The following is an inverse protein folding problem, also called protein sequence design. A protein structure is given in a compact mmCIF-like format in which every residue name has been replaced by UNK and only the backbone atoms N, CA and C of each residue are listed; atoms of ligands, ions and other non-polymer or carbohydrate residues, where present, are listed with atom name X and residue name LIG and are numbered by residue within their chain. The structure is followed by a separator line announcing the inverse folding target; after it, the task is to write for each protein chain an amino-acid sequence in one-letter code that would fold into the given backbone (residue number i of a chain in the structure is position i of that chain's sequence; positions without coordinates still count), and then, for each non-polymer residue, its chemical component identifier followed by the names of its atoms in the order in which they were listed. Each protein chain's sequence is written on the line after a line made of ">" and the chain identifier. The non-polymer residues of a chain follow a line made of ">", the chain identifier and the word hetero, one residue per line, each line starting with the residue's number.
data_IF_387850434639
#
_entry.id   IF_387850434639
#
_cell.length_a   1.000
_cell.length_b   1.000
_cell.length_c   1.000
_cell.angle_alpha   90.00
_cell.angle_beta   90.00
_cell.angle_gamma   90.00
#
_symmetry.space_group_name_H-M   'P 1'
#
loop_
_entity.id
_entity.type
_entity.pdbx_description
1 polymer ?
#
# COMPACT_ATOMS: atom_id res chain seq x y z
N UNK A 1 21.45 6.69 7.53
CA UNK A 1 21.61 5.53 6.25
C UNK A 1 22.62 5.55 5.74
N UNK A 2 23.05 6.20 5.28
CA UNK A 2 24.61 6.11 4.56
C UNK A 2 25.98 5.56 5.36
N UNK A 3 26.05 5.90 6.55
CA UNK A 3 26.70 5.32 7.73
C UNK A 3 26.36 4.55 8.24
N UNK A 4 25.65 4.20 8.28
CA UNK A 4 24.83 2.80 8.66
C UNK A 4 24.89 1.43 7.33
N UNK A 5 25.64 1.86 6.26
CA UNK A 5 25.74 1.20 5.57
C UNK A 5 24.36 0.51 4.61
N UNK A 6 23.70 0.82 5.25
CA UNK A 6 21.99 0.68 4.58
C UNK A 6 22.17 0.67 2.68
N UNK A 7 21.37 -0.05 1.95
CA UNK A 7 21.12 -0.15 1.19
C UNK A 7 19.97 0.13 0.05
N UNK A 8 19.14 0.49 0.75
CA UNK A 8 18.02 0.40 0.21
C UNK A 8 17.14 1.01 1.52
N UNK A 9 15.87 1.87 0.69
CA UNK A 9 15.08 2.87 2.09
C UNK A 9 13.50 2.51 1.14
N UNK A 10 12.77 2.01 1.96
CA UNK A 10 11.50 2.42 1.71
C UNK A 10 10.21 3.24 2.63
N UNK A 11 10.11 4.00 1.89
CA UNK A 11 8.88 5.04 2.29
C UNK A 11 7.80 5.30 1.46
N UNK A 12 6.62 5.90 2.33
CA UNK A 12 5.75 6.53 1.41
C UNK A 12 5.46 7.67 1.34
N UNK A 13 4.64 7.60 -0.23
CA UNK A 13 4.10 9.18 -0.68
C UNK A 13 2.54 9.72 -0.11
N UNK A 14 2.77 10.52 0.40
CA UNK A 14 1.27 10.83 1.01
C UNK A 14 0.42 11.37 -0.26
N UNK A 15 -0.63 10.71 -0.21
CA UNK A 15 -1.42 11.03 -0.93
C UNK A 15 -2.27 12.61 -0.64
N UNK A 16 -2.45 12.99 -0.16
CA UNK A 16 -2.85 14.52 0.58
C UNK A 16 -1.94 15.75 0.17
N UNK A 17 -0.57 15.05 0.26
CA UNK A 17 0.66 15.88 -0.04
C UNK A 17 0.66 16.32 -1.27
N UNK A 18 0.63 15.26 -2.18
CA UNK A 18 0.83 15.35 -3.57
C UNK A 18 -0.66 15.55 -4.20
N UNK A 19 -1.55 15.68 -3.37
CA UNK A 19 -3.22 16.01 -4.28
C UNK A 19 -4.06 16.89 -3.15
N UNK A 20 -4.13 17.98 -3.50
CA UNK A 20 -4.50 19.04 -2.93
C UNK A 20 -6.00 19.04 -2.66
N UNK A 21 -6.99 19.66 -1.76
CA UNK A 21 -7.99 19.35 -1.69
C UNK A 21 -8.74 19.92 -2.79
N UNK A 22 -8.72 20.57 -3.10
CA UNK A 22 -9.27 21.09 -4.56
C UNK A 22 -9.09 19.99 -5.58
N UNK A 23 -8.63 18.70 -5.72
CA UNK A 23 -7.96 17.65 -6.31
C UNK A 23 -7.25 18.10 -7.68
N UNK A 24 -6.63 19.02 -7.51
CA UNK A 24 -5.17 19.10 -8.52
C UNK A 24 -3.97 18.67 -7.52
N UNK A 25 -3.24 18.61 -8.75
CA UNK A 25 -1.75 17.92 -8.54
C UNK A 25 -1.18 19.14 -7.32
N UNK A 26 -0.58 19.09 -6.43
CA UNK A 26 0.44 19.55 -5.90
C UNK A 26 2.13 19.73 -6.17
N UNK A 27 2.62 20.48 -7.33
CA UNK A 27 3.75 20.32 -7.38
C UNK A 27 5.06 20.43 -6.18
N UNK A 28 4.76 21.50 -5.15
CA UNK A 28 5.38 21.21 -4.01
C UNK A 28 5.65 19.55 -3.45
N UNK A 29 4.64 19.42 -3.22
CA UNK A 29 4.67 17.73 -2.68
C UNK A 29 5.39 16.89 -3.38
N UNK A 30 4.98 17.04 -4.83
CA UNK A 30 5.79 16.34 -5.81
C UNK A 30 7.57 16.29 -5.41
N UNK A 31 7.91 17.54 -5.62
CA UNK A 31 9.16 18.20 -5.49
C UNK A 31 9.85 18.00 -4.34
N UNK A 32 8.95 17.60 -3.15
CA UNK A 32 9.57 17.09 -1.78
C UNK A 32 10.04 15.68 -1.96
N UNK A 33 9.26 14.57 -2.94
CA UNK A 33 9.40 13.31 -2.93
C UNK A 33 10.73 13.25 -3.87
N UNK A 34 10.69 13.89 -5.18
CA UNK A 34 11.51 13.68 -6.07
C UNK A 34 13.08 14.47 -5.22
N UNK A 35 13.21 15.41 -4.28
CA UNK A 35 14.18 15.64 -3.78
C UNK A 35 14.67 14.65 -2.97
N UNK A 36 13.80 13.62 -2.14
CA UNK A 36 14.15 12.60 -1.46
C UNK A 36 14.89 11.70 -2.19
N UNK A 37 14.12 11.26 -3.13
CA UNK A 37 14.66 10.40 -4.20
C UNK A 37 16.14 10.73 -4.65
N UNK A 38 16.17 12.04 -5.18
CA UNK A 38 17.47 12.62 -5.51
C UNK A 38 18.47 12.11 -4.41
N UNK A 39 18.46 12.32 -2.99
CA UNK A 39 19.44 12.55 -1.93
C UNK A 39 19.45 10.63 -1.37
N UNK A 40 18.58 10.06 -1.86
CA UNK A 40 18.63 8.65 -2.21
C UNK A 40 19.88 8.17 -2.94
N UNK A 41 19.64 8.22 -3.68
CA UNK A 41 20.50 7.77 -5.07
C UNK A 41 21.74 8.30 -5.05
N UNK A 42 22.04 9.69 -4.85
CA UNK A 42 23.24 10.40 -4.79
C UNK A 42 23.97 9.56 -3.77
N UNK A 43 23.27 8.72 -2.48
CA UNK A 43 23.85 7.98 -1.25
C UNK A 43 24.16 6.52 -1.57
N UNK A 44 23.93 6.39 -2.96
CA UNK A 44 24.08 4.72 -3.04
C UNK A 44 22.79 3.77 -2.51
N UNK A 45 21.77 4.83 -1.94
CA UNK A 45 20.45 4.05 -1.31
C UNK A 45 19.00 3.99 -2.57
N UNK A 46 18.67 2.69 -2.39
CA UNK A 46 17.84 2.18 -3.79
C UNK A 46 16.57 2.63 -2.81
N UNK A 47 15.60 3.41 -3.79
CA UNK A 47 14.14 3.89 -3.35
C UNK A 47 13.06 3.09 -3.67
N UNK A 48 12.94 2.40 -2.50
CA UNK A 48 11.32 1.27 -2.63
C UNK A 48 9.98 2.53 -2.46
N UNK A 49 9.11 2.78 -3.22
CA UNK A 49 7.80 4.07 -3.02
C UNK A 49 6.78 3.23 -2.54
N UNK A 50 5.85 3.28 -1.80
CA UNK A 50 4.93 2.72 -0.78
C UNK A 50 4.02 4.30 -1.62
N UNK A 51 2.90 3.86 -2.57
CA UNK A 51 1.76 4.59 -2.98
C UNK A 51 0.72 5.05 -1.71
N UNK A 52 0.39 3.61 -1.31
CA UNK A 52 -0.58 3.88 -0.49
C UNK A 52 -0.08 3.26 0.84
N UNK A 53 -0.10 4.33 2.28
CA UNK A 53 0.16 4.00 3.69
C UNK A 53 -0.87 4.74 4.36
N UNK A 54 -2.11 4.34 4.48
CA UNK A 54 -3.23 4.39 5.14
C UNK A 54 -4.07 6.28 5.30
N UNK A 55 -2.98 7.02 4.82
CA UNK A 55 -3.03 8.29 4.33
C UNK A 55 -4.56 9.02 3.38
N UNK A 56 -5.86 8.52 3.95
CA UNK A 56 -6.68 9.03 2.87
C UNK A 56 -7.17 10.31 3.11
N UNK A 57 -6.86 11.10 2.04
CA UNK A 57 -7.44 12.29 1.73
C UNK A 57 -8.71 13.05 2.30
N UNK A 58 -8.73 14.13 3.04
CA UNK A 58 -9.95 14.31 3.79
C UNK A 58 -11.43 14.57 3.12
N UNK A 59 -11.31 14.75 1.70
CA UNK A 59 -11.86 15.57 0.48
C UNK A 59 -12.30 13.82 -0.42
N UNK A 60 -11.59 13.15 -0.45
CA UNK A 60 -11.61 11.75 -0.67
C UNK A 60 -12.47 10.79 0.53
N UNK A 61 -12.47 11.00 1.81
CA UNK A 61 -13.35 10.46 2.79
C UNK A 61 -14.52 10.98 2.82
N UNK A 62 -14.77 12.70 2.54
CA UNK A 62 -15.96 12.82 2.52
C UNK A 62 -16.70 12.32 1.18
N UNK A 63 -16.09 12.45 0.22
CA UNK A 63 -16.88 11.32 -1.05
C UNK A 63 -17.49 9.67 -1.12
N UNK A 64 -16.94 9.63 0.59
CA UNK A 64 -17.32 7.94 0.48
C UNK A 64 -15.84 7.44 0.94
N UNK A 65 -14.67 7.03 0.69
CA UNK A 65 -13.81 6.35 0.67
C UNK A 65 -13.64 5.24 -0.02
N UNK A 66 -12.74 4.30 0.30
CA UNK A 66 -12.82 3.10 0.36
C UNK A 66 -14.25 2.29 -0.14
N UNK A 67 -15.12 2.81 0.10
CA UNK A 67 -16.38 2.30 0.26
C UNK A 67 -17.21 2.79 -1.39
N UNK A 68 -16.39 3.47 -2.34
CA UNK A 68 -17.42 4.25 -2.98
C UNK A 68 -16.08 4.07 -4.61
N UNK A 69 -16.63 4.18 -5.88
CA UNK A 69 -15.72 3.75 -6.70
C UNK A 69 -15.12 4.56 -7.08
N UNK A 70 -15.83 5.59 -7.16
CA UNK A 70 -14.76 6.55 -7.55
C UNK A 70 -13.19 6.88 -7.46
N UNK A 71 -13.19 6.33 -6.35
CA UNK A 71 -11.27 6.51 -5.61
C UNK A 71 -10.92 4.99 -6.63
N UNK A 72 -11.00 5.01 -7.77
CA UNK A 72 -10.48 3.62 -8.41
C UNK A 72 -9.52 4.81 -9.23
N UNK A 73 -10.54 5.43 -9.84
CA UNK A 73 -9.63 6.59 -10.67
C UNK A 73 -9.64 7.26 -10.11
N UNK A 74 -9.75 8.15 -8.62
CA UNK A 74 -9.29 9.36 -7.86
C UNK A 74 -7.26 8.80 -7.78
N UNK A 75 -7.14 7.30 -7.09
CA UNK A 75 -6.38 6.81 -6.87
C UNK A 75 -5.42 6.75 -7.95
N UNK A 76 -6.07 6.52 -9.23
CA UNK A 76 -5.09 6.27 -10.41
C UNK A 76 -4.49 7.49 -10.95
N UNK A 77 -5.74 8.84 -10.71
CA UNK A 77 -4.91 9.68 -11.22
C UNK A 77 -3.68 10.01 -10.25
N UNK A 78 -3.92 10.02 -9.05
CA UNK A 78 -2.22 10.62 -7.85
C UNK A 78 -1.32 9.30 -8.39
N UNK A 79 -1.65 8.27 -8.62
CA UNK A 79 -0.21 7.11 -8.77
C UNK A 79 -0.23 7.82 -9.68
N UNK A 80 -0.34 8.27 -10.99
CA UNK A 80 0.17 8.37 -12.46
C UNK A 80 0.67 9.56 -12.04
N UNK A 81 0.04 10.95 -10.71
CA UNK A 81 1.12 12.10 -11.16
C UNK A 81 2.49 11.42 -10.11
N UNK A 82 2.55 10.37 -9.18
CA UNK A 82 3.87 10.19 -8.70
C UNK A 82 4.73 9.40 -9.57
N UNK A 83 4.09 8.35 -10.65
CA UNK A 83 4.77 7.74 -11.74
C UNK A 83 5.58 9.05 -11.88
N UNK A 84 5.18 9.54 -13.10
CA UNK A 84 5.64 10.30 -14.14
C UNK A 84 6.35 11.55 -13.38
N UNK A 85 6.25 11.99 -12.24
CA UNK A 85 7.57 12.58 -11.25
C UNK A 85 8.65 11.47 -11.04
N UNK A 86 8.81 10.48 -10.78
CA UNK A 86 9.75 9.91 -10.07
C UNK A 86 9.99 8.93 -10.94
N UNK A 87 9.53 8.29 -11.96
CA UNK A 87 9.90 6.36 -12.67
C UNK A 87 11.48 6.93 -13.54
N UNK A 88 11.58 8.22 -13.63
CA UNK A 88 12.91 7.85 -14.06
C UNK A 88 13.99 7.72 -13.74
N UNK A 89 14.10 7.17 -12.16
CA UNK A 89 14.78 6.87 -11.10
C UNK A 89 14.41 5.86 -10.24
N UNK A 90 13.11 5.79 -10.20
CA UNK A 90 12.54 4.74 -9.03
C UNK A 90 11.96 3.61 -10.20
N UNK A 91 12.02 2.46 -9.81
CA UNK A 91 11.82 1.04 -10.10
C UNK A 91 11.39 0.47 -9.31
N UNK A 92 11.17 -0.07 -7.57
CA UNK A 92 10.41 -0.56 -7.36
C UNK A 92 9.17 0.52 -6.50
N UNK A 93 7.98 -0.56 -6.79
CA UNK A 93 6.69 0.32 -6.24
C UNK A 93 5.83 -0.77 -5.52
N UNK A 94 5.69 -0.07 -4.25
CA UNK A 94 4.66 -0.93 -3.91
C UNK A 94 2.92 0.01 -3.77
N UNK A 95 2.01 -0.51 -4.45
CA UNK A 95 0.81 -0.17 -4.31
C UNK A 95 -0.34 -0.01 -2.88
N UNK A 96 0.34 -0.88 -2.03
CA UNK A 96 -0.62 -0.79 -0.70
C UNK A 96 0.10 -1.22 0.15
N UNK A 97 -0.06 -0.51 1.87
CA UNK A 97 0.50 -1.59 2.17
C UNK A 97 -0.27 -1.87 3.25
N UNK A 98 -0.44 -3.13 3.62
CA UNK A 98 -1.33 -3.83 4.24
C UNK A 98 -2.53 -3.58 4.39
N UNK A 99 -3.07 -3.55 3.22
CA UNK A 99 -4.59 -3.57 3.06
C UNK A 99 -5.85 -4.70 4.12
N UNK A 100 -5.58 -5.53 4.39
CA UNK A 100 -6.40 -6.11 5.47
C UNK A 100 -6.44 -4.83 6.51
N UNK A 101 -5.12 -4.57 6.44
CA UNK A 101 -5.11 -3.66 8.02
C UNK A 101 -6.23 -2.87 8.31
N UNK A 102 -5.79 -1.66 7.14
CA UNK A 102 -6.50 -0.41 7.20
C UNK A 102 -8.18 -0.55 7.00
N UNK A 103 -8.39 -1.82 6.25
CA UNK A 103 -10.02 -2.40 6.51
C UNK A 103 -10.25 -2.79 7.75
N UNK A 104 -9.86 -3.57 8.36
CA UNK A 104 -10.20 -4.43 9.50
C UNK A 104 -10.06 -3.27 10.74
N UNK A 105 -8.90 -2.19 10.59
CA UNK A 105 -8.90 -1.50 11.46
C UNK A 105 -9.58 0.17 11.65
N UNK A 106 -9.50 0.40 10.37
CA UNK A 106 -11.04 1.66 10.14
C UNK A 106 -11.73 1.28 9.53
N UNK A 107 -12.35 0.43 9.23
CA UNK A 107 -13.56 0.30 8.40
C UNK A 107 -14.62 -0.81 9.57
N UNK A 108 -14.00 -1.67 10.08
CA UNK A 108 -14.29 -2.95 10.13
C UNK A 108 -14.57 -2.52 12.08
N UNK A 109 -13.16 -2.84 12.89
CA UNK A 109 -13.10 -2.28 14.25
C UNK A 109 -13.19 -0.92 14.61
N UNK A 110 -13.23 0.62 14.05
CA UNK A 110 -13.10 1.56 14.44
C UNK A 110 -11.96 1.71 15.17
N UNK A 111 -11.03 1.42 15.17
CA UNK A 111 -9.59 1.60 16.03
C UNK A 111 -8.56 2.55 15.36
N UNK A 112 -9.06 2.48 14.15
CA UNK A 112 -7.84 3.50 13.28
C UNK A 112 -8.85 4.22 12.66
N UNK A 113 -8.18 5.39 11.86
CA UNK A 113 -8.95 6.51 11.08
C UNK A 113 -9.72 5.52 9.69
N UNK A 114 -11.11 5.85 9.24
CA UNK A 114 -12.14 6.69 9.73
C UNK A 114 -13.06 6.05 10.89
N UNK A 115 -12.33 5.37 11.32
CA UNK A 115 -12.99 4.78 12.96
C UNK A 115 -14.95 4.36 12.53
N UNK A 116 -14.46 3.83 11.53
CA UNK A 116 -15.90 2.80 11.20
C UNK A 116 -16.82 1.32 11.45
N UNK A 117 -17.46 1.09 12.06
CA UNK A 117 -18.00 -0.05 12.56
C UNK A 117 -19.02 -0.33 10.99
N UNK A 118 -18.34 -0.93 10.04
CA UNK A 118 -19.51 -1.46 8.49
C UNK A 118 -18.62 -2.76 8.66
N UNK A 119 -19.19 -3.60 9.24
CA UNK A 119 -18.77 -5.53 9.23
C UNK A 119 -19.13 -5.88 7.77
N UNK A 120 -20.61 -5.46 6.95
CA UNK A 120 -21.25 -5.82 6.13
C UNK A 120 -20.69 -5.25 4.88
N UNK A 121 -20.11 -4.24 4.61
CA UNK A 121 -19.14 -3.59 3.87
C UNK A 121 -17.93 -4.30 3.36
N UNK A 122 -17.47 -5.74 3.82
CA UNK A 122 -16.40 -6.32 3.42
C UNK A 122 -16.30 -6.48 2.18
N UNK A 123 -17.71 -7.09 1.50
CA UNK A 123 -17.64 -7.55 0.23
C UNK A 123 -17.22 -6.56 -0.43
N UNK A 124 -17.45 -5.05 -0.72
CA UNK A 124 -18.19 -4.25 -1.13
C UNK A 124 -16.50 -3.36 -1.37
N UNK A 125 -15.78 -3.42 -0.12
CA UNK A 125 -14.82 -2.87 0.11
C UNK A 125 -13.64 -4.15 -0.88
N UNK A 126 -13.83 -4.84 -0.56
CA UNK A 126 -12.46 -5.75 -1.33
C UNK A 126 -12.67 -5.74 -2.83
N UNK A 127 -13.90 -5.67 -3.71
CA UNK A 127 -13.97 -5.53 -4.48
C UNK A 127 -13.45 -4.25 -5.37
N UNK A 128 -13.67 -3.08 -4.33
CA UNK A 128 -13.05 -1.66 -4.95
C UNK A 128 -11.79 -1.58 -4.63
N UNK A 129 -11.21 -2.26 -3.78
CA UNK A 129 -9.19 -2.45 -3.42
C UNK A 129 -9.03 -3.34 -4.16
N UNK A 130 -9.35 -4.43 -4.83
CA UNK A 130 -8.88 -4.95 -6.23
C UNK A 130 -9.23 -4.45 -7.20
N UNK A 131 -10.28 -3.57 -7.72
CA UNK A 131 -9.94 -3.01 -9.31
C UNK A 131 -9.47 -1.94 -8.86
N UNK A 132 -8.70 -1.14 -7.84
CA UNK A 132 -7.84 0.19 -7.43
C UNK A 132 -7.02 -0.38 -7.51
N UNK A 133 -6.39 -1.77 -6.62
CA UNK A 133 -5.16 -1.88 -7.01
C UNK A 133 -4.75 -2.54 -8.52
N UNK A 134 -5.44 -2.82 -9.21
CA UNK A 134 -5.45 -3.38 -10.46
C UNK A 134 -5.37 -2.22 -11.23
N UNK A 135 -6.14 -1.28 -11.35
CA UNK A 135 -6.16 0.04 -11.96
C UNK A 135 -4.49 0.74 -11.31
N UNK A 136 -4.08 0.50 -10.55
CA UNK A 136 -3.05 1.21 -9.64
C UNK A 136 -1.63 0.62 -10.83
N UNK A 137 -1.96 -0.75 -10.61
CA UNK A 137 -0.79 -1.62 -11.41
C UNK A 137 -0.58 -1.26 -12.74
N UNK A 138 -2.10 -1.00 -13.75
CA UNK A 138 -1.76 -1.05 -15.18
C UNK A 138 -1.61 1.06 -15.09
N UNK A 139 -1.54 1.57 -14.56
CA UNK A 139 -1.09 2.95 -14.18
C UNK A 139 0.39 3.10 -14.62
N UNK A 140 0.56 2.37 -13.47
CA UNK A 140 2.38 2.39 -12.89
C UNK A 140 2.76 1.65 -14.42
N UNK A 141 2.60 0.72 -15.35
CA UNK A 141 3.35 0.27 -16.19
C UNK A 141 2.82 0.89 -17.41
N UNK A 142 1.62 1.80 -17.41
CA UNK A 142 1.69 2.46 -18.66
C UNK A 142 2.58 3.92 -18.79
N UNK A 143 2.91 4.36 -17.25
CA UNK A 143 3.35 6.01 -17.55
C UNK A 143 4.63 5.50 -16.82
N UNK A 144 5.23 4.48 -16.28
CA UNK A 144 6.59 4.13 -16.24
C UNK A 144 7.37 4.55 -17.04
N UNK A 145 8.81 5.11 -16.94
CA UNK A 145 9.73 5.37 -17.51
C UNK A 145 10.56 4.35 -17.78
N UNK A 146 10.82 3.88 -16.51
CA UNK A 146 11.41 2.76 -16.18
C UNK A 146 10.79 1.02 -15.81
N UNK A 147 11.36 -0.25 -16.35
CA UNK A 147 10.90 -1.41 -16.25
C UNK A 147 10.44 -1.32 -14.95
N UNK A 148 8.95 -1.17 -14.55
CA UNK A 148 8.71 -0.84 -13.20
C UNK A 148 8.82 -2.55 -12.54
N UNK A 149 8.92 -2.49 -11.19
CA UNK A 149 8.80 -4.01 -9.97
C UNK A 149 7.58 -3.44 -9.62
N UNK A 150 6.53 -4.23 -9.49
CA UNK A 150 5.60 -3.70 -8.96
C UNK A 150 5.49 -4.82 -7.43
N UNK A 151 4.71 -4.38 -5.91
CA UNK A 151 4.25 -5.59 -5.35
C UNK A 151 3.39 -5.10 -4.82
N UNK A 152 2.81 -5.41 -3.72
CA UNK A 152 2.11 -5.34 -2.81
C UNK A 152 2.40 -5.30 -1.09
N UNK A 153 2.72 -5.30 0.14
CA UNK A 153 3.06 -5.52 1.04
C UNK A 153 1.62 -6.13 1.96
N UNK A 154 2.35 -6.92 2.90
CA UNK A 154 1.45 -7.16 3.51
C UNK A 154 1.59 -7.65 4.71
N UNK A 155 0.65 -7.08 6.31
CA UNK A 155 0.98 -7.93 7.22
C UNK A 155 0.81 -9.09 7.24
N UNK A 156 1.71 -10.48 7.88
CA UNK A 156 1.77 -12.25 7.48
C UNK A 156 2.38 -12.32 9.15
N UNK A 157 1.57 -13.26 9.77
CA UNK A 157 2.49 -13.89 10.79
C UNK A 157 2.67 -15.24 10.60
N UNK A 158 3.52 -16.17 10.87
CA UNK A 158 4.47 -17.04 10.73
C UNK A 158 4.10 -17.81 12.50
N UNK A 159 3.26 -18.97 12.17
CA UNK A 159 3.37 -20.00 13.59
C UNK A 159 4.27 -21.05 13.68
N UNK A 160 5.31 -21.07 14.48
CA UNK A 160 6.35 -22.04 14.49
C UNK A 160 6.00 -22.95 15.75
N UNK A 161 5.95 -24.28 15.00
CA UNK A 161 5.34 -25.69 15.78
C UNK A 161 6.06 -25.79 17.43
N UNK A 162 5.44 -26.08 18.09
CA UNK A 162 5.79 -26.27 19.78
C UNK A 162 7.29 -26.98 19.78
N UNK A 163 6.83 -27.96 18.78
CA UNK A 163 7.79 -29.51 18.44
C UNK A 163 7.96 -29.66 16.96
N UNK A 164 9.12 -29.07 16.60
CA UNK A 164 9.82 -29.55 15.05
C UNK A 164 9.58 -31.21 15.37
N UNK A 165 9.75 -32.30 16.12
CA UNK A 165 9.70 -33.18 15.46
C UNK A 165 8.50 -33.95 15.61
N UNK A 166 7.48 -33.38 16.08
CA UNK A 166 6.11 -33.67 16.07
C UNK A 166 5.59 -33.56 14.95
N UNK A 167 5.24 -34.46 13.68
CA UNK A 167 4.32 -34.06 12.32
C UNK A 167 2.90 -33.49 13.17
N UNK A 168 2.63 -33.41 14.20
CA UNK A 168 0.99 -32.45 14.35
C UNK A 168 1.49 -31.37 14.56
N UNK A 169 2.37 -31.17 15.57
CA UNK A 169 2.30 -30.09 15.70
C UNK A 169 3.32 -28.90 15.01
N UNK A 170 3.76 -29.63 13.79
CA UNK A 170 4.17 -28.98 12.03
C UNK A 170 3.16 -28.82 11.65
N UNK A 171 1.85 -29.43 11.64
CA UNK A 171 0.44 -29.40 10.51
C UNK A 171 0.42 -28.34 11.32
N UNK A 172 -0.67 -27.94 12.52
CA UNK A 172 -1.17 -27.27 13.55
C UNK A 172 -0.62 -26.13 13.05
N UNK A 173 1.00 -25.91 13.41
CA UNK A 173 1.87 -24.68 12.75
C UNK A 173 1.62 -24.07 11.96
N UNK A 174 1.73 -24.84 10.49
CA UNK A 174 1.41 -24.40 8.99
C UNK A 174 -0.49 -24.31 8.70
N UNK A 175 -1.01 -24.77 9.09
CA UNK A 175 -2.57 -24.65 8.84
C UNK A 175 -2.48 -23.09 9.63
N UNK A 176 -2.47 -22.70 10.49
CA UNK A 176 -2.36 -21.49 11.81
C UNK A 176 -2.00 -20.77 10.86
N UNK A 177 -0.60 -21.14 10.26
CA UNK A 177 0.18 -19.64 9.15
C UNK A 177 -0.38 -19.54 8.08
N UNK A 178 -1.11 -20.22 7.17
CA UNK A 178 -1.61 -20.67 6.18
C UNK A 178 -3.21 -20.43 5.72
N UNK A 179 -4.08 -20.84 7.20
CA UNK A 179 -5.19 -20.80 6.87
C UNK A 179 -6.06 -19.03 6.97
N UNK A 180 -6.67 -19.30 6.61
CA UNK A 180 -7.78 -17.45 6.83
C UNK A 180 -8.66 -17.79 8.13
N UNK A 181 -7.97 -17.43 8.67
CA UNK A 181 -8.64 -17.35 10.35
C UNK A 181 -8.98 -15.69 10.09
N UNK A 182 -10.16 -14.75 10.81
CA UNK A 182 -9.87 -13.59 11.42
C UNK A 182 -8.96 -12.64 11.72
N UNK A 183 -8.09 -13.39 12.28
CA UNK A 183 -6.40 -12.28 12.40
C UNK A 183 -5.03 -12.73 11.87
N UNK A 184 -5.02 -13.81 10.76
CA UNK A 184 -4.37 -13.82 10.05
C UNK A 184 -4.90 -13.99 8.45
N UNK A 185 -4.86 -12.69 8.02
CA UNK A 185 -5.02 -12.77 6.96
C UNK A 185 -3.89 -13.00 5.27
N UNK A 186 -4.07 -14.32 5.76
CA UNK A 186 -2.90 -15.12 5.03
C UNK A 186 -3.27 -15.20 3.47
N UNK A 187 -2.91 -14.69 2.78
CA UNK A 187 -2.30 -14.77 1.03
C UNK A 187 -3.51 -15.09 0.11
N UNK A 188 -4.54 -15.84 0.23
CA UNK A 188 -5.59 -16.29 -0.62
C UNK A 188 -6.46 -15.00 -1.46
N UNK A 189 -5.86 -13.94 -1.47
CA UNK A 189 -6.42 -12.55 -2.10
C UNK A 189 -6.03 -12.66 -3.28
N UNK A 190 -5.15 -13.72 -3.79
CA UNK A 190 -4.02 -13.43 -5.61
C UNK A 190 -5.67 -14.94 -6.34
#
# INVERSE_FOLDING_TARGET
>A
MKELGLKSYRFSVSWPRVISQDGKVNPKGLEFYSNLVDELIKNGIEPLVTLYHWDLPLWQYKKGGWLKKDIIDDFAFYVKAVVEALSDRVTYWITFNEPSCFLMNGYMQGVHAPFKHRYLALPKFTKIFMLTNRRAVETIRKYAKKKPLIGLSFASGAFIPNDESDPKSVEEAYNKSFNVTMGTMNNRWW
#
